data_IF_154984482883
#
_entry.id   IF_154984482883
#
_cell.length_a   1.000
_cell.length_b   1.000
_cell.length_c   1.000
_cell.angle_alpha   90.00
_cell.angle_beta   90.00
_cell.angle_gamma   90.00
#
_symmetry.space_group_name_H-M   'P 1'
#
loop_
_entity.id
_entity.type
_entity.pdbx_description
1 polymer ?
#
# COMPACT_ATOMS: atom_id res chain seq x y z
N UNK A 1 -5.84 -8.58 -27.08
CA UNK A 1 -6.06 -9.10 -25.67
C UNK A 1 -4.75 -9.61 -25.12
N UNK A 2 -3.77 -8.56 -24.96
CA UNK A 2 -2.33 -8.35 -24.87
C UNK A 2 -2.42 -6.92 -23.28
N UNK A 3 -3.45 -6.76 -23.31
CA UNK A 3 -3.02 -5.68 -22.05
C UNK A 3 -3.72 -6.34 -20.73
N UNK A 4 -3.95 -7.43 -20.54
CA UNK A 4 -4.36 -7.38 -19.48
C UNK A 4 -3.26 -8.56 -18.52
N UNK A 5 -2.20 -9.30 -19.29
CA UNK A 5 -1.68 -9.79 -18.84
C UNK A 5 -0.18 -9.05 -18.28
N UNK A 6 -0.43 -7.64 -18.54
CA UNK A 6 0.48 -6.75 -18.55
C UNK A 6 0.60 -6.48 -16.93
N UNK A 7 -0.73 -5.97 -16.47
CA UNK A 7 -1.07 -5.13 -15.21
C UNK A 7 -0.90 -6.42 -14.14
N UNK A 8 -1.59 -7.66 -14.47
CA UNK A 8 -1.26 -8.57 -13.83
C UNK A 8 0.02 -9.16 -12.55
N UNK A 9 1.27 -9.16 -13.74
CA UNK A 9 2.16 -9.15 -13.78
C UNK A 9 3.54 -8.12 -12.94
N UNK A 10 2.59 -6.60 -13.08
CA UNK A 10 3.33 -5.71 -12.31
C UNK A 10 2.86 -5.61 -11.43
N UNK A 11 1.39 -6.14 -10.81
CA UNK A 11 0.95 -6.72 -9.16
C UNK A 11 2.07 -7.60 -8.60
N UNK A 12 2.00 -8.87 -9.70
CA UNK A 12 2.71 -9.84 -8.42
C UNK A 12 3.75 -8.98 -8.17
N UNK A 13 4.87 -8.00 -8.90
CA UNK A 13 6.27 -8.06 -8.92
C UNK A 13 5.93 -6.70 -8.23
N UNK A 14 5.02 -5.94 -8.21
CA UNK A 14 5.06 -5.03 -6.94
C UNK A 14 4.46 -6.04 -5.23
N UNK A 15 3.74 -6.89 -5.41
CA UNK A 15 3.58 -7.78 -4.03
C UNK A 15 5.12 -8.36 -3.47
N UNK A 16 6.04 -9.12 -4.23
CA UNK A 16 7.06 -9.15 -3.94
C UNK A 16 8.58 -8.18 -3.67
N UNK A 17 8.03 -6.86 -4.11
CA UNK A 17 9.03 -5.91 -3.71
C UNK A 17 8.50 -5.58 -2.26
N UNK A 18 7.51 -5.38 -1.74
CA UNK A 18 6.39 -5.34 -0.79
C UNK A 18 6.97 -5.92 0.85
N UNK A 19 6.60 -7.55 -0.07
CA UNK A 19 7.82 -8.70 0.61
C UNK A 19 9.19 -8.88 1.04
N UNK A 20 9.75 -8.43 0.29
CA UNK A 20 11.17 -8.11 0.76
C UNK A 20 11.98 -7.00 1.53
N UNK A 21 10.57 -5.72 1.40
CA UNK A 21 11.18 -4.60 2.39
C UNK A 21 10.43 -5.20 3.93
N UNK A 22 9.39 -6.28 4.08
CA UNK A 22 9.04 -6.78 5.37
C UNK A 22 10.17 -7.54 5.97
N UNK A 23 10.44 -8.59 4.79
CA UNK A 23 11.61 -9.33 4.81
C UNK A 23 13.22 -8.69 5.46
N UNK A 24 13.40 -7.60 4.75
CA UNK A 24 14.96 -6.51 5.46
C UNK A 24 14.15 -5.78 6.51
N UNK A 25 13.21 -5.84 7.43
CA UNK A 25 12.46 -5.08 7.95
C UNK A 25 12.88 -5.78 9.28
N UNK A 26 12.84 -7.39 9.25
CA UNK A 26 12.21 -8.08 10.01
C UNK A 26 13.95 -8.90 10.30
N UNK A 27 14.46 -8.51 9.25
CA UNK A 27 16.43 -8.98 9.78
C UNK A 27 16.98 -7.64 10.11
N UNK A 28 16.54 -6.58 9.88
CA UNK A 28 17.59 -5.37 10.17
C UNK A 28 18.23 -5.10 11.33
N UNK A 29 20.01 -5.15 11.61
CA UNK A 29 20.51 -4.91 12.17
C UNK A 29 20.68 -3.72 13.09
N UNK A 30 19.72 -3.35 12.09
CA UNK A 30 20.13 -1.31 12.91
C UNK A 30 18.63 -1.64 14.14
N UNK A 31 18.48 -0.56 14.61
CA UNK A 31 17.76 0.07 15.92
C UNK A 31 16.05 0.06 15.18
N UNK A 32 15.07 -0.28 16.17
CA UNK A 32 13.63 -0.36 15.46
C UNK A 32 13.32 0.81 14.42
N UNK A 33 13.54 2.11 14.90
CA UNK A 33 13.55 3.50 14.83
C UNK A 33 14.27 3.75 13.19
N UNK A 34 15.43 3.14 13.03
CA UNK A 34 16.25 3.13 11.72
C UNK A 34 15.75 2.16 10.70
N UNK A 35 15.18 1.19 11.33
CA UNK A 35 14.62 0.40 10.05
C UNK A 35 13.49 0.70 9.72
N UNK A 36 12.69 1.36 10.70
CA UNK A 36 11.52 2.11 10.34
C UNK A 36 11.40 3.32 9.37
N UNK A 37 12.62 4.03 9.30
CA UNK A 37 12.65 5.06 8.73
C UNK A 37 12.99 4.36 6.99
N UNK A 38 13.87 3.75 7.09
CA UNK A 38 14.46 2.69 5.81
C UNK A 38 13.64 2.41 4.96
N UNK A 39 12.52 1.51 6.41
CA UNK A 39 11.12 0.75 5.17
C UNK A 39 10.17 1.90 4.77
N UNK A 40 9.83 2.95 5.54
CA UNK A 40 9.15 4.03 5.21
C UNK A 40 9.59 4.50 3.66
N UNK A 41 11.03 5.08 3.58
CA UNK A 41 11.53 5.25 2.38
C UNK A 41 10.98 4.86 1.31
N UNK A 42 11.88 3.40 1.53
CA UNK A 42 11.70 2.60 0.03
C UNK A 42 10.12 2.32 -0.57
N UNK A 43 9.17 2.27 0.69
CA UNK A 43 7.78 1.62 0.82
C UNK A 43 7.50 2.93 -0.56
N UNK A 44 7.86 4.41 -0.07
CA UNK A 44 7.23 5.36 -0.98
C UNK A 44 8.30 5.29 -2.31
N UNK A 45 9.37 4.83 -2.57
CA UNK A 45 10.59 4.73 -3.81
C UNK A 45 9.28 3.74 -4.47
N UNK A 46 8.66 2.43 -3.94
CA UNK A 46 8.24 1.87 -4.75
C UNK A 46 6.80 2.17 -5.35
N UNK A 47 6.07 3.02 -4.49
CA UNK A 47 5.10 3.21 -4.64
C UNK A 47 5.09 4.07 -6.26
N UNK A 48 5.90 5.36 -5.92
CA UNK A 48 5.83 5.83 -7.09
C UNK A 48 6.51 5.27 -8.04
N UNK A 49 7.78 4.33 -7.74
CA UNK A 49 8.25 3.77 -9.23
C UNK A 49 6.67 3.35 -10.39
N UNK A 50 5.89 2.53 -9.58
CA UNK A 50 4.83 1.82 -9.90
C UNK A 50 3.50 3.04 -10.47
N UNK A 51 3.30 3.59 -9.43
CA UNK A 51 2.30 4.65 -9.76
C UNK A 51 2.38 5.98 -10.78
N UNK A 52 3.83 6.22 -11.01
CA UNK A 52 3.97 7.42 -12.09
C UNK A 52 3.85 6.41 -13.44
N UNK A 53 4.11 4.97 -13.86
CA UNK A 53 3.73 4.38 -14.94
C UNK A 53 2.34 4.25 -15.33
N UNK A 54 1.59 4.76 -14.35
CA UNK A 54 -0.38 4.94 -14.54
C UNK A 54 -0.63 6.42 -14.82
N UNK A 55 -1.60 6.07 -16.09
CA UNK A 55 -2.49 7.06 -16.58
C UNK A 55 -3.79 6.72 -15.88
N UNK A 56 -4.25 7.12 -14.09
CA UNK A 56 -5.58 7.35 -13.49
C UNK A 56 -6.88 7.38 -14.68
N UNK A 57 -6.22 8.73 -15.77
CA UNK A 57 -7.78 9.12 -16.06
C UNK A 57 -7.90 8.08 -17.60
N UNK A 58 -6.96 6.69 -17.49
CA UNK A 58 -7.28 5.71 -18.87
C UNK A 58 -7.80 4.58 -17.76
N UNK A 59 -7.57 4.10 -17.33
CA UNK A 59 -8.19 3.37 -16.00
C UNK A 59 -7.55 3.48 -14.08
N UNK A 60 -8.19 3.48 -13.71
CA UNK A 60 -8.02 3.31 -12.59
C UNK A 60 -7.89 2.04 -11.83
N UNK A 61 -8.47 1.08 -12.46
CA UNK A 61 -8.51 0.03 -11.55
C UNK A 61 -7.16 -0.98 -10.66
N UNK A 62 -6.31 -1.26 -12.39
CA UNK A 62 -4.83 -1.37 -11.25
C UNK A 62 -3.96 -0.11 -10.02
N UNK A 63 -4.66 1.08 -10.28
CA UNK A 63 -4.08 1.86 -9.41
C UNK A 63 -4.61 1.39 -7.71
N UNK A 64 -6.03 1.35 -7.90
CA UNK A 64 -6.42 0.77 -6.91
C UNK A 64 -6.20 -0.56 -6.80
N UNK A 65 -5.77 -1.68 -7.15
CA UNK A 65 -5.13 -2.92 -6.60
C UNK A 65 -3.45 -2.53 -6.71
N UNK A 66 -2.95 -1.98 -6.66
CA UNK A 66 -1.37 -1.35 -6.06
C UNK A 66 -2.01 -0.71 -4.32
N UNK A 67 -2.76 0.00 -4.68
CA UNK A 67 -2.94 0.32 -3.27
C UNK A 67 -3.62 -0.45 -1.93
N UNK A 68 -4.53 -1.79 -2.70
CA UNK A 68 -4.64 -2.89 -1.66
C UNK A 68 -3.13 -3.72 -1.45
N UNK A 69 -2.49 -3.78 -2.76
CA UNK A 69 -1.37 -4.60 -1.71
C UNK A 69 -0.52 -3.45 -1.27
N UNK A 70 -0.62 -2.23 -1.07
CA UNK A 70 0.41 -1.25 -0.25
C UNK A 70 -0.08 -1.28 0.95
N UNK A 71 -1.67 -1.55 1.14
CA UNK A 71 -2.26 -1.43 2.39
C UNK A 71 -1.69 -2.63 3.26
N UNK A 72 -1.65 -4.05 2.52
CA UNK A 72 -1.46 -4.55 2.97
C UNK A 72 -0.03 -5.08 3.86
N UNK A 73 0.61 -4.76 2.64
CA UNK A 73 2.45 -4.27 3.09
C UNK A 73 2.25 -3.45 4.82
N UNK A 74 1.46 -2.55 4.22
CA UNK A 74 1.63 -1.72 5.58
C UNK A 74 0.73 -2.42 7.01
N UNK A 75 -0.29 -3.13 6.78
CA UNK A 75 -1.01 -4.06 7.52
C UNK A 75 0.36 -4.79 8.75
N UNK A 76 0.75 -5.83 7.19
CA UNK A 76 1.40 -6.91 7.67
C UNK A 76 3.26 -6.03 8.01
N UNK A 77 3.64 -5.18 8.01
CA UNK A 77 4.73 -4.53 8.57
C UNK A 77 4.42 -3.98 10.06
N UNK A 78 3.25 -3.37 10.71
CA UNK A 78 3.35 -2.62 11.78
C UNK A 78 3.55 -3.25 13.09
N UNK A 79 4.17 -4.81 13.31
CA UNK A 79 4.16 -5.30 14.29
C UNK A 79 5.54 -4.87 14.23
N UNK A 80 6.16 -4.25 13.64
CA UNK A 80 7.94 -4.59 13.26
C UNK A 80 8.10 -3.31 13.44
N UNK A 81 6.99 -2.25 13.00
CA UNK A 81 7.81 -0.68 13.17
C UNK A 81 7.60 -0.15 14.38
N UNK A 82 8.46 0.98 14.77
CA UNK A 82 8.50 1.99 15.86
C UNK A 82 7.76 2.63 15.92
N UNK A 83 6.64 2.97 16.97
CA UNK A 83 5.68 3.75 17.49
C UNK A 83 6.62 5.54 17.08
N UNK A 84 7.86 5.58 17.39
CA UNK A 84 8.44 6.95 17.38
C UNK A 84 8.64 7.40 16.55
N UNK A 85 8.34 6.45 14.94
CA UNK A 85 8.88 7.04 13.61
C UNK A 85 7.84 7.34 12.90
N UNK A 86 7.66 8.74 12.80
CA UNK A 86 6.99 10.02 12.58
C UNK A 86 6.85 9.64 11.25
N UNK A 87 7.60 9.38 9.88
CA UNK A 87 7.51 8.92 8.79
C UNK A 87 6.14 7.73 8.63
N UNK A 88 5.96 6.90 9.47
CA UNK A 88 5.05 5.59 9.39
C UNK A 88 3.94 6.52 9.15
N UNK A 89 3.61 7.28 10.25
CA UNK A 89 1.68 8.15 10.48
C UNK A 89 2.10 9.11 8.63
N UNK A 90 3.12 9.35 8.73
CA UNK A 90 2.79 10.26 7.36
C UNK A 90 2.92 9.76 6.09
N UNK A 91 3.21 8.97 5.87
CA UNK A 91 2.86 8.03 4.98
C UNK A 91 1.76 7.38 4.68
N UNK A 92 1.63 6.72 5.92
CA UNK A 92 -0.37 6.37 5.90
C UNK A 92 -1.45 7.17 5.89
N UNK A 93 -0.70 8.62 6.38
CA UNK A 93 -1.97 9.81 5.76
C UNK A 93 -1.88 10.01 4.55
N UNK A 94 -0.31 9.97 3.66
CA UNK A 94 -0.77 10.57 2.39
C UNK A 94 -1.28 9.39 2.06
N UNK A 95 -1.12 7.71 1.93
CA UNK A 95 -1.78 6.67 1.45
C UNK A 95 -3.15 7.00 1.37
N UNK A 96 -3.56 7.39 2.74
CA UNK A 96 -5.66 7.21 2.51
C UNK A 96 -5.61 8.42 1.91
N UNK A 97 -5.17 9.65 1.94
CA UNK A 97 -5.51 10.27 1.31
C UNK A 97 -5.44 10.29 -0.72
N UNK A 98 -4.41 9.70 -0.96
CA UNK A 98 -4.31 9.06 -2.09
C UNK A 98 -5.11 8.23 -2.71
N UNK A 99 -5.94 7.48 -1.61
CA UNK A 99 -6.82 6.15 -2.39
C UNK A 99 -8.30 7.27 -1.94
N UNK A 100 -8.37 7.89 -1.27
CA UNK A 100 -9.58 9.14 -1.15
C UNK A 100 -9.41 9.53 -2.40
N UNK A 101 -8.93 10.37 -3.18
CA UNK A 101 -8.51 10.86 -4.47
C UNK A 101 -9.01 9.90 -5.52
N UNK A 102 -8.38 8.63 -5.81
CA UNK A 102 -8.53 7.50 -6.49
C UNK A 102 -10.07 7.45 -6.73
N UNK A 103 -10.80 7.29 -5.03
CA UNK A 103 -12.39 6.52 -4.94
C UNK A 103 -12.99 7.43 -5.48
N UNK A 104 -12.83 8.88 -5.37
CA UNK A 104 -13.76 10.17 -5.86
C UNK A 104 -13.38 10.30 -7.82
N UNK A 105 -12.38 9.74 -8.05
CA UNK A 105 -12.20 10.03 -9.34
C UNK A 105 -12.71 8.70 -10.37
N UNK A 106 -13.87 7.66 -9.56
CA UNK A 106 -14.16 6.47 -10.75
C UNK A 106 -15.56 6.86 -10.70
N UNK A 107 -15.57 6.96 -12.03
CA UNK A 107 -16.87 7.63 -12.62
C UNK A 107 -18.12 6.40 -13.01
N UNK A 108 -17.46 4.85 -12.75
CA UNK A 108 -18.09 4.14 -13.07
C UNK A 108 -18.28 3.00 -11.93
N UNK A 109 -18.65 2.04 -11.73
CA UNK A 109 -19.04 1.22 -10.67
C UNK A 109 -17.73 0.28 -10.47
N UNK A 110 -16.81 0.09 -9.22
CA UNK A 110 -15.33 -0.79 -9.44
C UNK A 110 -16.15 -2.15 -8.90
N UNK A 111 -15.51 -2.71 -9.89
CA UNK A 111 -16.05 -4.63 -9.92
C UNK A 111 -15.81 -5.07 -8.36
N UNK A 112 -16.86 -6.11 -8.49
CA UNK A 112 -17.40 -6.50 -6.76
C UNK A 112 -16.16 -6.78 -5.97
N UNK A 113 -15.15 -8.11 -6.70
CA UNK A 113 -14.27 -8.65 -6.02
C UNK A 113 -13.28 -7.76 -5.58
N UNK A 114 -12.61 -7.01 -6.89
CA UNK A 114 -11.55 -5.94 -6.34
C UNK A 114 -11.96 -5.36 -5.16
N UNK A 115 -13.50 -4.49 -5.05
CA UNK A 115 -13.91 -3.57 -3.83
C UNK A 115 -13.26 -4.59 -2.55
N UNK A 116 -14.34 -5.43 -2.71
CA UNK A 116 -14.64 -6.35 -1.52
C UNK A 116 -13.05 -6.90 -0.88
N UNK A 117 -11.72 -6.90 -1.75
CA UNK A 117 -10.76 -6.89 -1.35
C UNK A 117 -9.90 -5.69 -0.74
N UNK A 118 -10.22 -5.03 -1.60
CA UNK A 118 -9.89 -3.29 -0.86
C UNK A 118 -10.46 -3.05 0.45
N UNK A 119 -11.82 -3.42 0.88
CA UNK A 119 -12.47 -2.96 2.06
C UNK A 119 -11.75 -3.77 2.82
N UNK A 120 -11.32 -5.24 2.72
CA UNK A 120 -11.10 -6.08 3.51
C UNK A 120 -9.37 -5.59 3.97
N UNK A 121 -8.72 -5.04 2.80
CA UNK A 121 -7.43 -4.80 3.59
C UNK A 121 -7.42 -3.97 3.99
N UNK A 122 -8.41 -2.48 3.82
CA UNK A 122 -8.57 -1.64 4.55
C UNK A 122 -8.90 -1.60 6.14
N UNK A 123 -9.81 -2.70 6.29
CA UNK A 123 -9.93 -3.19 7.84
C UNK A 123 -8.93 -3.24 8.68
N UNK A 124 -7.89 -4.44 7.82
CA UNK A 124 -6.79 -5.08 8.40
C UNK A 124 -6.09 -4.25 8.83
N UNK A 125 -5.31 -3.59 7.89
CA UNK A 125 -4.57 -2.30 8.22
C UNK A 125 -5.33 -1.65 9.44
N UNK A 126 -6.70 -1.04 9.34
CA UNK A 126 -7.38 -0.51 10.48
C UNK A 126 -7.04 -1.03 11.89
N UNK A 127 -7.10 -2.54 11.59
CA UNK A 127 -7.41 -3.01 12.70
C UNK A 127 -5.52 -3.17 13.43
N UNK A 128 -4.69 -3.21 12.43
CA UNK A 128 -3.80 -3.55 12.62
C UNK A 128 -2.63 -2.33 13.16
N UNK A 129 -2.86 -1.39 13.22
CA UNK A 129 -2.51 -0.36 13.57
C UNK A 129 -2.67 0.57 14.27
N UNK A 130 -4.46 0.15 15.06
CA UNK A 130 -4.69 0.36 16.08
C UNK A 130 -5.43 2.03 15.57
N UNK A 131 -5.86 1.92 14.84
CA UNK A 131 -6.89 2.93 14.26
C UNK A 131 -8.57 2.14 14.55
N UNK A 132 -8.63 1.28 15.52
CA UNK A 132 -10.03 0.62 15.09
C UNK A 132 -10.68 1.18 16.85
N UNK A 133 -10.36 2.46 17.18
CA UNK A 133 -10.99 2.79 18.54
C UNK A 133 -11.47 4.04 18.44
N UNK A 134 -12.67 4.81 17.91
CA UNK A 134 -13.27 6.18 17.87
C UNK A 134 -14.68 5.75 18.14
N UNK A 135 -15.45 4.90 18.87
CA UNK A 135 -16.49 5.24 19.77
C UNK A 135 -17.30 6.35 20.15
#
# INVERSE_FOLDING_TARGET
>A
MAEEEGSATEVVALRHKFQDLISALKRSSESTLDASNCFCQDFCQVLMHHGCQWKPDEDPLPLLEMYTVAIMCCAEASPFLSPECEHVTDVLEKLSWSCLNLLLSFSEQIPGALWEEFQSSVKVAGMAMGLAEAD
#
